data_IF_073480289382
#
_entry.id   IF_073480289382
#
_cell.length_a   1.000
_cell.length_b   1.000
_cell.length_c   1.000
_cell.angle_alpha   90.00
_cell.angle_beta   90.00
_cell.angle_gamma   90.00
#
_symmetry.space_group_name_H-M   'P 1'
#
loop_
_entity.id
_entity.type
_entity.pdbx_description
1 polymer ?
#
# COMPACT_ATOMS: atom_id res chain seq x y z
N UNK A 1 -1.18 17.65 0.31
CA UNK A 1 -2.76 17.39 -0.78
C UNK A 1 -1.90 16.50 -1.70
N UNK A 2 -2.17 14.86 -1.79
CA UNK A 2 -1.65 14.20 -2.94
C UNK A 2 -2.41 13.19 -3.86
N UNK A 3 -1.79 13.24 -5.43
CA UNK A 3 -2.20 12.31 -5.64
C UNK A 3 -1.66 10.68 -6.18
N UNK A 4 -2.89 10.02 -5.32
CA UNK A 4 -2.25 8.77 -4.76
C UNK A 4 -3.50 7.64 -5.91
N UNK A 5 -2.32 6.48 -6.51
CA UNK A 5 -2.34 5.79 -7.22
C UNK A 5 -2.98 4.36 -6.51
N UNK A 6 -3.71 3.69 -6.04
CA UNK A 6 -4.23 2.64 -5.50
C UNK A 6 -3.93 1.70 -6.41
N UNK A 7 -3.70 0.66 -6.45
CA UNK A 7 -3.66 -0.36 -7.64
C UNK A 7 -3.23 -1.52 -6.83
N UNK A 8 -3.92 -2.57 -7.49
CA UNK A 8 -4.14 -4.07 -7.30
C UNK A 8 -3.06 -4.67 -8.34
N UNK A 9 -2.44 -5.57 -7.99
CA UNK A 9 -1.51 -6.77 -8.91
C UNK A 9 -1.94 -7.72 -9.45
N UNK A 10 -3.73 -7.67 -9.36
CA UNK A 10 -4.12 -8.75 -10.48
C UNK A 10 -5.73 -7.70 -11.33
N UNK A 11 -5.88 -8.73 -12.28
CA UNK A 11 -7.26 -7.94 -12.87
C UNK A 11 -8.06 -8.31 -12.03
N UNK A 12 -9.18 -7.75 -12.67
CA UNK A 12 -10.67 -7.37 -12.13
C UNK A 12 -11.46 -9.10 -11.75
N UNK A 13 -11.43 -9.62 -10.55
CA UNK A 13 -11.87 -10.51 -9.89
C UNK A 13 -12.78 -10.28 -9.21
N UNK A 14 -13.87 -10.69 -8.68
CA UNK A 14 -14.55 -10.57 -8.01
C UNK A 14 -14.52 -11.02 -6.45
N UNK A 15 -14.44 -12.31 -6.72
CA UNK A 15 -13.91 -13.71 -5.78
C UNK A 15 -12.39 -13.58 -5.01
N UNK A 16 -11.84 -12.39 -5.78
CA UNK A 16 -10.88 -11.98 -5.75
C UNK A 16 -10.20 -10.95 -4.67
N UNK A 17 -8.85 -10.44 -4.32
CA UNK A 17 -8.57 -9.12 -3.55
C UNK A 17 -8.12 -7.95 -4.97
N UNK A 18 -9.46 -7.78 -5.68
CA UNK A 18 -10.05 -6.93 -6.56
C UNK A 18 -9.96 -5.31 -5.98
N UNK A 19 -9.74 -4.27 -7.03
CA UNK A 19 -9.50 -2.93 -6.28
C UNK A 19 -11.12 -2.73 -5.95
N UNK A 20 -12.50 -3.73 -6.26
CA UNK A 20 -13.50 -3.47 -5.37
C UNK A 20 -14.04 -3.69 -3.65
N UNK A 21 -12.71 -4.47 -3.53
CA UNK A 21 -12.84 -4.57 -2.02
C UNK A 21 -11.71 -3.43 -1.12
N UNK A 22 -11.07 -2.44 -1.84
CA UNK A 22 -10.19 -1.88 -1.07
C UNK A 22 -11.31 -0.37 -1.14
N UNK A 23 -12.78 -0.54 -1.30
CA UNK A 23 -13.22 0.66 -1.78
C UNK A 23 -13.32 1.84 -0.16
N UNK A 24 -13.52 1.36 0.75
CA UNK A 24 -13.41 1.96 2.24
C UNK A 24 -11.71 2.78 2.13
N UNK A 25 -11.04 2.23 1.75
CA UNK A 25 -9.34 2.73 1.79
C UNK A 25 -9.63 3.85 0.87
N UNK A 26 -10.30 3.79 -0.12
CA UNK A 26 -9.87 4.66 -1.15
C UNK A 26 -10.86 5.96 -0.82
N UNK A 27 -11.71 6.11 -0.51
CA UNK A 27 -12.78 6.87 0.46
C UNK A 27 -12.29 7.63 1.72
N UNK A 28 -11.32 6.79 2.57
CA UNK A 28 -11.04 7.40 3.45
C UNK A 28 -9.85 8.29 2.83
N UNK A 29 -8.79 7.99 2.33
CA UNK A 29 -8.17 8.75 2.17
C UNK A 29 -8.52 10.09 0.62
N UNK A 30 -9.66 9.94 0.41
CA UNK A 30 -10.31 11.04 -0.49
C UNK A 30 -11.09 12.18 0.57
N UNK A 31 -11.50 11.62 2.05
CA UNK A 31 -11.71 12.20 3.04
C UNK A 31 -11.02 12.68 3.48
N UNK A 32 -9.63 12.20 3.38
CA UNK A 32 -8.27 13.24 3.99
C UNK A 32 -7.79 14.15 3.01
N UNK A 33 -8.47 14.38 2.02
CA UNK A 33 -8.25 15.71 1.09
C UNK A 33 -7.26 15.00 -0.02
N UNK A 34 -7.21 13.49 -0.57
CA UNK A 34 -6.23 13.26 -1.52
C UNK A 34 -7.08 12.95 -2.66
N UNK A 35 -6.30 13.25 -3.79
CA UNK A 35 -7.11 12.80 -5.41
C UNK A 35 -6.45 11.41 -5.17
N UNK A 36 -7.68 10.19 -5.31
CA UNK A 36 -7.40 8.97 -5.34
C UNK A 36 -7.76 8.28 -6.71
N UNK A 37 -6.92 7.51 -7.64
CA UNK A 37 -7.34 7.11 -8.92
C UNK A 37 -7.05 5.39 -8.14
N UNK A 38 -7.90 4.64 -8.28
CA UNK A 38 -8.51 3.16 -7.61
C UNK A 38 -8.64 2.38 -8.63
N UNK A 39 -7.56 1.33 -9.14
CA UNK A 39 -7.36 0.48 -9.91
C UNK A 39 -6.99 -0.89 -10.13
N UNK A 40 -7.59 -1.92 -10.76
CA UNK A 40 -6.86 -3.20 -11.29
C UNK A 40 -5.81 -2.84 -12.12
N UNK A 41 -4.61 -4.21 -12.15
CA UNK A 41 -3.90 -4.15 -13.21
C UNK A 41 -4.96 -4.35 -14.40
N UNK A 42 -4.24 -4.14 -15.58
CA UNK A 42 -4.83 -4.53 -16.58
C UNK A 42 -4.48 -5.81 -17.54
N UNK A 43 -4.97 -6.94 -18.15
CA UNK A 43 -4.75 -7.86 -18.15
C UNK A 43 -3.73 -8.06 -19.72
N UNK A 44 -3.02 -9.03 -19.70
CA UNK A 44 -1.51 -8.71 -20.70
C UNK A 44 -0.24 -8.49 -20.19
N UNK A 45 0.66 -7.85 -20.75
CA UNK A 45 2.28 -7.55 -20.19
C UNK A 45 1.93 -6.64 -19.46
N UNK A 46 2.51 -5.48 -19.48
CA UNK A 46 3.08 -4.60 -19.17
C UNK A 46 1.94 -3.13 -18.84
N UNK A 47 1.26 -3.63 -17.50
CA UNK A 47 0.30 -2.34 -16.86
C UNK A 47 1.10 -1.00 -17.22
N UNK A 48 -0.72 -0.42 -18.24
CA UNK A 48 -0.14 0.66 -18.83
C UNK A 48 0.07 2.14 -18.21
N UNK A 49 -0.31 1.77 -16.55
CA UNK A 49 -0.25 3.04 -15.39
C UNK A 49 0.96 2.87 -14.71
N UNK A 50 1.59 1.59 -14.35
CA UNK A 50 2.34 1.21 -13.51
C UNK A 50 3.74 1.05 -14.55
N UNK A 51 3.95 0.76 -15.51
CA UNK A 51 4.98 0.49 -16.31
C UNK A 51 5.46 2.10 -16.77
N UNK A 52 4.40 2.99 -16.24
CA UNK A 52 4.86 4.75 -16.96
C UNK A 52 4.34 5.36 -15.65
N UNK A 53 4.56 4.96 -14.27
CA UNK A 53 3.99 5.76 -12.74
C UNK A 53 4.97 6.68 -12.67
N UNK A 54 6.42 6.83 -13.34
CA UNK A 54 6.97 7.53 -12.80
C UNK A 54 6.81 8.86 -14.09
N UNK A 55 6.59 8.99 -14.88
CA UNK A 55 5.36 9.86 -15.66
C UNK A 55 4.11 10.69 -15.63
N UNK A 56 3.35 10.24 -15.30
CA UNK A 56 2.12 10.15 -15.00
C UNK A 56 1.52 11.17 -13.48
N UNK A 57 2.81 11.74 -13.20
CA UNK A 57 2.34 12.80 -12.11
C UNK A 57 2.09 12.46 -10.92
N UNK A 58 1.98 11.02 -10.19
CA UNK A 58 1.13 11.14 -9.24
C UNK A 58 2.06 10.95 -8.18
N UNK A 59 1.97 11.02 -6.75
CA UNK A 59 2.84 11.76 -5.68
C UNK A 59 2.78 9.87 -4.58
N UNK A 60 2.16 8.97 -4.95
CA UNK A 60 2.22 8.07 -3.74
C UNK A 60 1.46 7.09 -5.24
N UNK A 61 2.12 5.47 -4.55
CA UNK A 61 1.47 4.19 -5.06
C UNK A 61 1.24 3.92 -3.99
N UNK A 62 0.10 3.23 -3.92
CA UNK A 62 -0.43 2.09 -2.80
C UNK A 62 -0.71 0.62 -3.56
N UNK A 63 0.18 0.18 -3.49
CA UNK A 63 -0.19 -1.34 -4.25
C UNK A 63 -0.39 -2.37 -3.40
N UNK A 64 -1.54 -2.84 -3.91
CA UNK A 64 -1.89 -4.04 -3.42
C UNK A 64 -1.64 -5.07 -3.53
N UNK A 65 -0.16 -5.76 -3.47
CA UNK A 65 0.30 -7.03 -4.01
C UNK A 65 -0.10 -8.38 -3.45
N UNK A 66 -1.29 -8.73 -4.40
CA UNK A 66 -1.87 -10.01 -4.26
C UNK A 66 -1.06 -10.84 -5.02
N UNK A 67 -0.82 -12.30 -4.52
CA UNK A 67 0.60 -13.22 -5.43
C UNK A 67 -0.65 -14.25 -5.50
N UNK A 68 -1.43 -14.54 -6.71
CA UNK A 68 -1.53 -15.53 -7.62
C UNK A 68 -1.97 -15.39 -8.51
N UNK A 69 -1.24 -13.80 -9.55
CA UNK A 69 -1.10 -13.88 -10.54
C UNK A 69 0.51 -13.74 -10.92
N UNK A 70 0.77 -13.44 -12.25
CA UNK A 70 2.01 -13.13 -12.93
C UNK A 70 2.98 -11.99 -12.20
N UNK A 71 2.49 -11.81 -11.28
CA UNK A 71 2.74 -10.64 -10.95
C UNK A 71 3.60 -9.31 -11.33
N UNK A 72 4.56 -8.02 -11.02
CA UNK A 72 4.92 -7.27 -11.78
C UNK A 72 5.81 -7.62 -13.20
N UNK A 73 5.90 -6.93 -14.11
CA UNK A 73 6.84 -6.99 -15.06
C UNK A 73 7.83 -6.13 -14.71
N UNK A 74 9.04 -6.71 -15.91
CA UNK A 74 10.50 -5.80 -15.41
C UNK A 74 9.80 -4.20 -15.47
N UNK A 75 9.32 -3.93 -16.90
CA UNK A 75 8.64 -2.33 -17.22
C UNK A 75 7.94 -1.77 -15.52
N UNK A 76 6.95 -2.51 -15.12
CA UNK A 76 6.53 -2.63 -13.83
C UNK A 76 7.35 -1.64 -12.79
N UNK A 77 8.49 -2.64 -11.93
CA UNK A 77 9.50 -2.46 -11.18
C UNK A 77 10.30 -1.74 -11.75
N UNK A 78 10.89 -1.51 -12.92
CA UNK A 78 11.83 -0.25 -13.19
C UNK A 78 11.01 0.84 -13.25
N UNK A 79 9.83 1.06 -13.45
CA UNK A 79 9.15 2.34 -12.65
C UNK A 79 8.48 2.55 -11.57
N UNK A 80 8.76 1.78 -10.94
CA UNK A 80 8.20 2.08 -9.91
C UNK A 80 9.66 2.27 -9.06
N UNK A 81 10.56 1.86 -9.33
CA UNK A 81 11.97 2.32 -8.81
C UNK A 81 12.37 3.77 -9.68
N UNK A 82 12.08 4.03 -10.74
CA UNK A 82 12.23 5.64 -11.10
C UNK A 82 11.62 6.26 -10.28
N UNK A 83 10.29 6.37 -10.09
CA UNK A 83 9.50 6.51 -9.75
C UNK A 83 9.74 6.93 -8.05
N UNK A 84 10.12 6.11 -7.41
CA UNK A 84 11.06 6.57 -6.09
C UNK A 84 12.16 7.28 -5.98
N UNK A 85 12.88 6.83 -7.01
CA UNK A 85 14.33 7.87 -7.48
C UNK A 85 13.94 9.21 -7.45
N UNK A 86 12.96 9.57 -8.16
CA UNK A 86 12.51 11.13 -8.59
C UNK A 86 11.46 11.45 -6.71
N UNK A 87 11.28 10.97 -5.72
CA UNK A 87 10.93 11.58 -4.73
C UNK A 87 9.45 10.72 -4.15
N UNK A 88 8.75 9.79 -5.09
CA UNK A 88 7.53 9.32 -5.17
C UNK A 88 7.21 8.40 -4.07
N UNK A 89 6.37 8.73 -2.73
CA UNK A 89 6.10 7.94 -1.84
C UNK A 89 5.56 6.27 -2.36
N UNK A 90 6.23 5.32 -1.32
CA UNK A 90 5.08 3.96 -2.21
C UNK A 90 5.31 3.19 -0.99
N UNK A 91 3.73 2.78 -0.60
CA UNK A 91 3.45 1.80 0.27
C UNK A 91 3.05 0.09 -0.72
N UNK A 92 3.35 -1.05 -0.19
CA UNK A 92 3.43 -2.22 -0.68
C UNK A 92 2.98 -3.17 0.23
N UNK A 93 3.18 -4.51 -0.28
CA UNK A 93 2.69 -5.82 0.61
C UNK A 93 3.38 -6.87 0.79
N UNK A 94 4.57 -6.74 0.53
CA UNK A 94 6.09 -7.38 0.75
C UNK A 94 7.20 -7.29 1.73
N UNK A 95 7.49 -7.61 2.36
CA UNK A 95 8.20 -7.33 3.74
C UNK A 95 9.07 -8.14 4.38
N UNK A 96 10.49 -7.62 3.98
CA UNK A 96 11.83 -7.97 4.41
C UNK A 96 12.93 -6.52 5.17
N UNK A 97 12.95 -6.80 6.38
CA UNK A 97 14.30 -5.73 6.73
C UNK A 97 15.94 -6.52 7.05
N UNK A 98 15.74 -7.78 6.80
CA UNK A 98 17.13 -8.26 6.72
C UNK A 98 18.02 -8.10 5.48
N UNK A 99 19.28 -7.16 5.98
CA UNK A 99 19.88 -6.85 4.97
C UNK A 99 19.48 -5.78 3.81
N UNK A 100 18.56 -4.82 4.11
CA UNK A 100 18.13 -3.90 3.52
C UNK A 100 18.58 -2.68 4.23
N UNK A 101 19.37 -1.85 3.09
CA UNK A 101 19.95 -0.46 3.94
C UNK A 101 18.40 0.44 4.01
N UNK A 102 18.71 1.38 5.19
CA UNK A 102 17.46 2.60 5.27
C UNK A 102 16.09 1.29 5.68
N UNK A 103 16.39 0.61 6.31
CA UNK A 103 14.69 -0.20 6.46
C UNK A 103 14.86 0.01 8.08
N UNK A 104 13.86 0.33 8.95
CA UNK A 104 13.60 0.16 10.17
C UNK A 104 12.49 -0.33 10.44
N UNK A 105 12.06 -1.32 10.65
CA UNK A 105 10.88 -2.34 11.47
C UNK A 105 10.17 -1.15 12.46
N UNK A 106 9.13 -1.09 12.20
CA UNK A 106 8.02 -0.19 12.85
C UNK A 106 7.37 -1.21 13.41
N UNK A 107 6.56 -2.09 13.63
CA UNK A 107 5.99 -3.41 14.01
C UNK A 107 6.13 -4.76 13.64
N UNK A 108 5.74 -5.43 14.51
CA UNK A 108 6.77 -7.15 15.01
C UNK A 108 4.70 -7.17 15.14
N UNK A 109 4.46 -8.74 14.62
CA UNK A 109 4.10 -9.73 14.85
C UNK A 109 4.46 -10.95 15.26
N UNK A 110 4.00 -11.92 16.14
CA UNK A 110 4.22 -13.04 16.49
C UNK A 110 3.09 -14.52 16.21
N UNK A 111 3.49 -15.47 15.13
CA UNK A 111 2.45 -16.15 14.99
C UNK A 111 2.32 -16.56 16.11
N UNK A 112 0.74 -16.65 16.43
CA UNK A 112 -0.09 -17.69 17.83
C UNK A 112 0.37 -19.59 16.93
N UNK A 113 0.53 -19.84 16.02
CA UNK A 113 0.42 -21.35 15.79
C UNK A 113 2.32 -21.66 15.88
N UNK A 114 3.11 -20.71 15.02
CA UNK A 114 4.28 -21.27 14.89
C UNK A 114 5.45 -20.44 16.33
N UNK A 115 4.66 -19.39 17.07
CA UNK A 115 5.25 -19.02 17.78
C UNK A 115 6.87 -18.08 17.08
N UNK A 116 6.96 -18.19 15.92
CA UNK A 116 7.73 -16.97 15.05
C UNK A 116 7.56 -15.46 15.07
N UNK A 117 8.35 -14.60 15.23
CA UNK A 117 8.34 -13.54 15.11
C UNK A 117 8.70 -13.09 13.57
N UNK A 118 8.04 -12.36 13.14
CA UNK A 118 7.66 -11.72 11.71
C UNK A 118 7.67 -10.16 11.55
N UNK A 119 8.07 -9.32 10.59
CA UNK A 119 7.94 -7.88 10.53
C UNK A 119 6.52 -7.76 10.06
N UNK A 120 5.54 -6.74 9.99
CA UNK A 120 4.50 -6.27 10.22
C UNK A 120 4.58 -4.95 9.45
N UNK A 121 5.30 -4.09 9.47
CA UNK A 121 5.52 -3.18 8.98
C UNK A 121 7.08 -2.48 9.21
N UNK A 122 7.60 -2.35 7.73
CA UNK A 122 9.04 -1.77 7.64
C UNK A 122 9.27 -0.49 6.82
N UNK A 123 9.58 0.30 7.66
CA UNK A 123 9.61 1.85 6.75
C UNK A 123 11.08 1.91 6.13
N UNK A 124 11.13 2.34 4.68
CA UNK A 124 12.32 3.10 4.04
C UNK A 124 12.45 4.46 4.00
N UNK A 125 13.68 4.31 4.40
CA UNK A 125 13.81 5.29 4.31
C UNK A 125 15.03 6.58 4.46
N UNK A 126 15.78 7.41 3.75
CA UNK A 126 16.63 8.00 3.69
C UNK A 126 17.59 7.10 2.47
N UNK A 127 17.16 6.63 1.54
CA UNK A 127 18.20 5.75 0.42
C UNK A 127 18.37 7.36 -0.17
N UNK A 128 19.32 7.10 -1.43
CA UNK A 128 19.51 8.31 -2.51
C UNK A 128 19.63 7.40 -3.41
N UNK A 129 19.31 8.87 -4.57
CA UNK A 129 19.40 8.44 -6.01
C UNK A 129 20.45 8.83 -6.86
N UNK A 130 20.48 7.88 -7.88
CA UNK A 130 22.26 8.26 -8.24
C UNK A 130 22.81 9.68 -8.99
N UNK A 131 21.76 10.37 -8.55
CA UNK A 131 22.00 11.96 -8.64
C UNK A 131 22.46 12.45 -7.46
N UNK A 132 22.10 11.91 -6.13
CA UNK A 132 22.40 12.20 -4.72
C UNK A 132 20.95 12.54 -3.90
N UNK A 133 20.13 13.22 -4.94
CA UNK A 133 18.50 13.22 -4.32
C UNK A 133 18.01 12.64 -3.32
N UNK A 134 17.10 12.96 -2.39
CA UNK A 134 16.69 11.92 -1.88
C UNK A 134 15.43 11.13 -2.27
N UNK A 135 15.30 9.55 -2.24
CA UNK A 135 14.25 8.77 -2.53
C UNK A 135 13.04 8.49 -1.95
N UNK A 136 12.02 8.78 -2.86
CA UNK A 136 10.93 8.58 -1.80
C UNK A 136 10.71 7.85 -0.65
N UNK A 137 9.93 8.18 0.24
CA UNK A 137 9.62 6.84 1.54
C UNK A 137 8.94 6.01 0.94
N UNK A 138 9.13 4.76 1.80
CA UNK A 138 8.30 3.89 1.40
C UNK A 138 7.59 2.82 2.61
N UNK A 139 6.57 2.40 2.32
CA UNK A 139 6.16 0.94 3.70
C UNK A 139 5.71 0.19 3.21
N UNK A 140 6.29 -1.51 3.80
CA UNK A 140 6.50 -2.28 2.95
C UNK A 140 5.16 -3.11 4.24
N UNK A 141 4.22 -3.47 4.17
CA UNK A 141 3.18 -4.18 4.82
C UNK A 141 2.77 -5.81 5.14
N UNK A 142 2.58 -6.57 5.96
CA UNK A 142 2.81 -7.75 5.91
C UNK A 142 1.11 -8.52 5.65
N UNK A 143 0.52 -7.33 6.35
CA UNK A 143 -0.97 -7.63 6.28
C UNK A 143 -1.87 -6.69 5.13
N UNK A 144 -1.39 -6.57 4.24
CA UNK A 144 -2.46 -5.78 2.96
C UNK A 144 -3.97 -6.53 3.07
N UNK A 145 -3.98 -7.01 3.63
CA UNK A 145 -5.55 -7.97 4.20
C UNK A 145 -6.44 -6.65 4.92
N UNK A 146 -5.89 -6.07 5.93
CA UNK A 146 -6.16 -5.48 6.84
C UNK A 146 -7.10 -4.12 6.21
N UNK A 147 -6.37 -3.42 4.79
CA UNK A 147 -6.97 -2.56 3.99
C UNK A 147 -8.23 -2.79 3.23
N UNK A 148 -8.62 -4.45 2.90
CA UNK A 148 -10.16 -4.70 2.56
C UNK A 148 -11.09 -4.21 3.07
N UNK A 149 -12.26 -3.86 2.79
CA UNK A 149 -13.35 -3.42 3.10
C UNK A 149 -14.19 -4.20 4.23
N UNK A 150 -13.59 -5.59 3.90
CA UNK A 150 -14.40 -6.77 4.47
C UNK A 150 -13.73 -6.70 6.33
N UNK A 151 -12.44 -5.83 6.40
CA UNK A 151 -11.95 -6.08 8.15
C UNK A 151 -12.08 -4.36 8.49
N UNK A 152 -13.08 -3.63 8.07
CA UNK A 152 -13.60 -2.15 8.35
C UNK A 152 -14.99 -2.43 8.56
N UNK A 153 -15.56 -3.33 7.60
CA UNK A 153 -17.43 -3.68 8.17
C UNK A 153 -17.37 -5.33 7.20
N UNK A 154 -17.63 -6.03 8.29
CA UNK A 154 -18.02 -7.46 8.04
C UNK A 154 -19.51 -7.54 7.42
N UNK A 155 -20.15 -6.61 6.95
CA UNK A 155 -21.39 -6.76 5.83
C UNK A 155 -20.77 -6.51 4.52
N UNK A 156 -19.86 -6.11 4.26
CA UNK A 156 -18.98 -6.40 2.69
C UNK A 156 -18.61 -7.88 2.30
N UNK A 157 -18.35 -8.53 3.24
CA UNK A 157 -18.33 -10.13 2.85
C UNK A 157 -17.00 -9.99 2.57
N UNK A 158 -16.39 -11.25 3.01
CA UNK A 158 -14.58 -11.53 2.08
C UNK A 158 -14.80 -12.85 1.22
N UNK A 159 -13.35 -12.69 0.57
CA UNK A 159 -13.18 -13.92 -0.74
C UNK A 159 -13.16 -15.10 -0.12
N UNK A 160 -13.48 -15.80 -1.13
CA UNK A 160 -14.24 -17.36 -0.87
C UNK A 160 -13.19 -18.17 -0.33
N UNK A 161 -11.73 -17.54 -0.68
CA UNK A 161 -10.80 -18.27 0.21
C UNK A 161 -10.57 -17.97 1.50
N UNK A 162 -10.85 -16.55 2.26
CA UNK A 162 -10.83 -16.51 3.70
C UNK A 162 -11.80 -17.50 4.03
N UNK A 163 -10.99 -18.48 4.92
CA UNK A 163 -11.93 -19.65 5.92
C UNK A 163 -12.38 -19.18 7.12
N UNK A 164 -11.29 -18.28 8.04
CA UNK A 164 -11.06 -17.55 9.01
C UNK A 164 -12.49 -16.84 9.30
N UNK A 165 -12.89 -16.89 10.21
CA UNK A 165 -14.60 -16.49 10.97
C UNK A 165 -14.61 -14.83 10.88
N UNK A 166 -15.34 -14.05 10.49
CA UNK A 166 -15.01 -12.63 10.22
C UNK A 166 -14.86 -11.94 12.00
N UNK A 167 -13.87 -11.61 12.79
CA UNK A 167 -14.01 -10.60 13.83
C UNK A 167 -15.12 -10.11 14.28
N UNK A 168 -15.47 -9.83 15.42
CA UNK A 168 -16.59 -9.00 16.00
C UNK A 168 -15.96 -7.70 16.40
N UNK A 169 -14.60 -7.64 16.51
CA UNK A 169 -14.10 -6.50 17.50
C UNK A 169 -14.49 -5.34 16.89
N UNK A 170 -14.29 -4.94 15.90
CA UNK A 170 -14.62 -3.49 15.09
C UNK A 170 -16.46 -2.94 15.43
N UNK A 171 -17.09 -3.80 15.34
CA UNK A 171 -18.35 -3.73 15.28
C UNK A 171 -18.88 -3.89 16.95
N UNK A 172 -18.23 -4.56 17.80
CA UNK A 172 -18.06 -4.33 19.51
C UNK A 172 -17.49 -3.05 20.01
N UNK A 173 -16.62 -2.54 19.38
CA UNK A 173 -16.08 -1.33 20.10
C UNK A 173 -15.35 -0.51 18.26
N UNK A 174 -16.26 0.46 17.96
CA UNK A 174 -15.47 1.01 16.80
C UNK A 174 -14.87 2.27 16.28
N UNK A 175 -14.19 2.28 17.71
CA UNK A 175 -12.62 3.19 18.16
C UNK A 175 -11.60 2.34 17.65
N UNK A 176 -11.50 1.31 17.40
CA UNK A 176 -10.99 0.34 17.05
C UNK A 176 -10.14 0.90 15.38
N UNK A 177 -11.26 1.05 14.84
CA UNK A 177 -11.21 1.67 12.98
C UNK A 177 -11.12 2.94 13.30
N UNK A 178 -11.13 3.43 13.81
CA UNK A 178 -10.75 4.92 13.92
C UNK A 178 -9.68 5.23 13.96
N UNK A 179 -8.72 4.23 15.38
CA UNK A 179 -7.22 4.25 15.33
C UNK A 179 -6.86 3.95 14.08
N UNK A 180 -7.26 2.99 13.19
CA UNK A 180 -6.57 2.32 12.32
C UNK A 180 -7.16 3.09 10.98
N UNK A 181 -7.57 3.79 10.79
CA UNK A 181 -8.10 5.06 9.85
C UNK A 181 -6.83 6.63 10.10
N UNK A 182 -6.66 6.47 11.51
CA UNK A 182 -5.36 7.39 11.97
C UNK A 182 -4.34 6.79 11.13
N UNK A 183 -4.12 5.26 11.17
CA UNK A 183 -2.88 4.90 10.82
C UNK A 183 -2.69 5.11 9.49
N UNK A 184 -3.74 4.92 8.92
CA UNK A 184 -3.64 4.69 7.09
C UNK A 184 -3.92 6.80 6.65
N UNK A 185 -4.26 7.68 7.47
CA UNK A 185 -4.02 8.80 7.20
C UNK A 185 -2.71 9.56 7.64
N UNK A 186 -1.97 8.59 8.66
CA UNK A 186 -0.40 8.99 9.08
C UNK A 186 0.43 8.49 8.21
N UNK A 187 0.23 7.22 7.24
CA UNK A 187 1.05 7.07 6.26
C UNK A 187 0.81 8.07 5.02
N UNK A 188 -0.25 8.02 4.69
CA UNK A 188 -0.81 8.65 3.63
C UNK A 188 0.89 10.28 3.52
N UNK A 189 0.08 11.03 4.92
CA UNK A 189 0.90 12.06 5.16
C UNK A 189 2.60 11.82 4.91
N UNK A 190 3.03 10.53 5.94
CA UNK A 190 4.46 10.08 6.07
C UNK A 190 4.90 9.88 4.26
N UNK A 191 4.31 9.36 3.68
CA UNK A 191 4.65 9.30 2.27
C UNK A 191 4.25 10.34 1.05
N UNK A 192 3.78 11.41 1.79
CA UNK A 192 3.98 12.79 0.69
C UNK A 192 5.23 12.79 0.39
N UNK A 193 5.81 13.41 -0.87
CA UNK A 193 6.87 13.74 -1.27
C UNK A 193 7.63 15.32 -0.66
N UNK A 194 8.54 14.73 0.33
CA UNK A 194 9.12 16.15 1.18
C UNK A 194 9.62 17.09 0.35
N UNK A 195 9.85 17.02 -0.90
CA UNK A 195 10.25 18.42 -1.64
C UNK A 195 9.11 19.12 -1.75
N UNK A 196 7.94 18.65 -1.55
CA UNK A 196 6.36 19.42 -2.03
C UNK A 196 6.52 20.08 -0.28
N UNK A 197 6.63 19.49 0.63
CA UNK A 197 6.90 20.37 1.77
C UNK A 197 7.31 21.37 1.89
N UNK A 198 9.17 21.27 1.44
CA UNK A 198 9.87 22.29 1.06
C UNK A 198 9.38 23.59 0.32
N UNK A 199 8.18 23.82 0.07
CA UNK A 199 8.09 24.53 -1.19
C UNK A 199 6.89 25.63 -0.76
N UNK A 200 6.52 24.75 0.35
CA UNK A 200 5.00 25.37 0.81
C UNK A 200 5.45 26.13 2.24
N UNK A 201 6.65 27.14 2.29
CA UNK A 201 7.06 28.30 3.32
C UNK A 201 7.33 29.20 2.62
#
# INVERSE_FOLDING_TARGET
MSRILLQTTICAHPQDWDISRFSMLADELRAAGHEVVARNRVDGDDDPVLSHLDQLGYDQLWLMAVDVGNGLTAADAAAITRFRSAGGGVLTARVSADGVPNATVLAQGKSATTGRVFNLAVLLDGERAPDGSPMGRAVAQSTFHHFADYNWDIGCGATSFVAEPPGSQIKADPSRLEAFKDYVRNVAEWLHPAARLAVAV
#
